data_IF_385578293571
#
_entry.id   IF_385578293571
#
_cell.length_a   1.000
_cell.length_b   1.000
_cell.length_c   1.000
_cell.angle_alpha   90.00
_cell.angle_beta   90.00
_cell.angle_gamma   90.00
#
_symmetry.space_group_name_H-M   'P 1'
#
loop_
_entity.id
_entity.type
_entity.pdbx_description
1 polymer ?
#
# COMPACT_ATOMS: atom_id res chain seq x y z
N UNK A 1 -21.62 -6.77 5.43
CA UNK A 1 -22.08 -5.90 5.87
C UNK A 1 -21.30 -4.87 5.80
N UNK A 2 -19.61 -5.16 5.49
CA UNK A 2 -18.71 -4.07 5.83
C UNK A 2 -18.75 -3.54 3.91
N UNK A 3 -18.54 -4.47 3.20
CA UNK A 3 -18.49 -4.45 1.54
C UNK A 3 -19.64 -3.93 0.84
N UNK A 4 -21.27 -4.47 1.75
CA UNK A 4 -22.61 -3.23 1.21
C UNK A 4 -22.04 -1.52 1.37
N UNK A 5 -21.41 -1.88 2.71
CA UNK A 5 -21.09 -0.25 3.14
C UNK A 5 -20.37 0.67 1.95
N UNK A 6 -19.23 0.18 1.30
CA UNK A 6 -18.25 0.62 0.67
C UNK A 6 -19.32 0.66 -0.65
N UNK A 7 -19.80 -0.40 -0.76
CA UNK A 7 -20.43 -0.27 -2.46
C UNK A 7 -21.52 0.81 -2.17
N UNK A 8 -22.17 0.97 -1.48
CA UNK A 8 -23.18 2.61 -1.36
C UNK A 8 -22.51 4.06 -1.21
N UNK A 9 -21.40 3.50 -0.65
CA UNK A 9 -19.88 4.91 -0.77
C UNK A 9 -19.91 5.47 -2.37
N UNK A 10 -19.42 4.62 -3.12
CA UNK A 10 -19.00 4.78 -4.54
C UNK A 10 -20.65 4.48 -5.40
N UNK A 11 -21.81 4.08 -4.83
CA UNK A 11 -22.80 3.66 -5.68
C UNK A 11 -23.25 4.84 -6.35
N UNK A 12 -23.35 6.20 -6.52
CA UNK A 12 -23.34 7.33 -7.16
C UNK A 12 -22.27 7.85 -8.54
N UNK A 13 -21.35 6.97 -8.06
CA UNK A 13 -20.40 6.95 -8.67
C UNK A 13 -19.81 6.51 -10.25
N UNK A 14 -19.34 6.83 -10.99
CA UNK A 14 -19.36 6.24 -12.78
C UNK A 14 -18.92 4.67 -11.94
N UNK A 15 -19.14 3.86 -13.36
CA UNK A 15 -18.90 2.16 -12.82
C UNK A 15 -17.06 1.85 -12.81
N UNK A 16 -16.76 2.71 -14.02
CA UNK A 16 -15.07 2.90 -13.77
C UNK A 16 -14.46 3.07 -12.43
N UNK A 17 -15.10 4.36 -11.37
CA UNK A 17 -14.77 4.46 -10.34
C UNK A 17 -14.57 3.68 -9.30
N UNK A 18 -16.32 2.84 -9.52
CA UNK A 18 -16.56 2.26 -8.34
C UNK A 18 -15.11 0.95 -8.28
N UNK A 19 -15.17 0.28 -10.03
CA UNK A 19 -14.22 -0.83 -9.98
C UNK A 19 -12.49 -0.09 -9.66
N UNK A 20 -12.38 0.80 -10.16
CA UNK A 20 -10.67 1.13 -9.16
C UNK A 20 -10.54 1.49 -7.63
N UNK A 21 -12.00 1.79 -7.36
CA UNK A 21 -11.80 2.28 -6.02
C UNK A 21 -11.73 0.44 -5.33
N UNK A 22 -12.62 -0.46 -5.63
CA UNK A 22 -12.06 -1.43 -5.23
C UNK A 22 -10.80 -2.02 -5.16
N UNK A 23 -10.19 -2.26 -6.29
CA UNK A 23 -9.06 -2.30 -6.56
C UNK A 23 -7.91 -1.55 -5.56
N UNK A 24 -7.85 -0.68 -5.79
CA UNK A 24 -7.29 0.24 -4.73
C UNK A 24 -7.68 -0.26 -2.88
N UNK A 25 -8.85 -0.45 -2.93
CA UNK A 25 -9.12 -0.87 -1.51
C UNK A 25 -8.38 -1.95 -1.37
N UNK A 26 -8.59 -3.53 -2.21
CA UNK A 26 -8.02 -4.80 -2.12
C UNK A 26 -6.44 -4.51 -2.08
N UNK A 27 -5.77 -3.86 -2.99
CA UNK A 27 -4.15 -3.27 -2.76
C UNK A 27 -3.82 -3.01 -2.14
N UNK A 28 -4.33 -2.25 -1.22
CA UNK A 28 -4.02 -1.66 -0.28
C UNK A 28 -4.06 -1.96 1.55
N UNK A 29 -4.73 -3.32 0.79
CA UNK A 29 -5.23 -3.69 2.19
C UNK A 29 -4.08 -5.31 2.32
N UNK A 30 -4.05 -5.76 0.92
CA UNK A 30 -2.64 -6.31 0.62
C UNK A 30 -0.96 -6.08 0.58
N UNK A 31 -1.18 -4.80 0.87
CA UNK A 31 -0.07 -4.13 0.99
C UNK A 31 0.32 -3.73 3.07
N UNK A 32 -1.09 -3.36 3.38
CA UNK A 32 -0.80 -3.26 4.84
C UNK A 32 -0.17 -4.86 5.32
N UNK A 33 -1.19 -5.56 5.15
CA UNK A 33 -0.73 -7.24 5.75
C UNK A 33 0.34 -7.26 5.09
N UNK A 34 0.93 -7.81 4.29
CA UNK A 34 2.30 -7.93 4.04
C UNK A 34 3.20 -7.03 4.78
N UNK A 35 3.28 -6.03 4.86
CA UNK A 35 3.99 -4.86 4.84
C UNK A 35 4.04 -5.15 6.92
N UNK A 36 2.47 -5.41 7.26
CA UNK A 36 2.80 -5.67 8.46
C UNK A 36 3.49 -6.76 9.26
N UNK A 37 3.38 -8.04 8.41
CA UNK A 37 3.68 -9.35 8.66
C UNK A 37 5.59 -9.24 8.47
N UNK A 38 6.11 -8.40 7.15
CA UNK A 38 7.32 -8.44 7.27
C UNK A 38 7.69 -7.53 8.13
N UNK A 39 7.08 -6.80 8.78
CA UNK A 39 8.12 -5.74 9.93
C UNK A 39 7.95 -6.51 11.43
N UNK A 40 6.55 -6.95 11.41
CA UNK A 40 6.87 -8.31 12.75
C UNK A 40 8.26 -8.90 12.44
N UNK A 41 8.27 -9.83 11.44
CA UNK A 41 8.89 -10.85 11.22
C UNK A 41 10.68 -10.27 11.51
N UNK A 42 11.01 -8.98 10.60
CA UNK A 42 12.34 -8.23 10.77
C UNK A 42 12.58 -8.24 12.31
N UNK A 43 11.91 -7.52 13.16
CA UNK A 43 11.80 -6.98 14.21
C UNK A 43 12.06 -8.43 15.03
N UNK A 44 11.49 -9.31 15.16
CA UNK A 44 11.31 -10.76 15.90
C UNK A 44 13.17 -11.19 15.45
N UNK A 45 13.62 -11.20 14.49
CA UNK A 45 14.89 -11.45 14.03
C UNK A 45 16.28 -10.81 14.71
N UNK A 46 15.58 -9.54 15.26
CA UNK A 46 16.68 -8.26 15.78
C UNK A 46 18.03 -8.26 14.56
N UNK A 47 17.23 -8.04 13.07
CA UNK A 47 18.01 -7.59 11.94
C UNK A 47 18.01 -5.83 12.44
N UNK A 48 19.77 -5.88 12.52
CA UNK A 48 20.36 -4.30 12.69
C UNK A 48 19.28 -3.18 12.07
N UNK A 49 18.17 -3.81 10.60
CA UNK A 49 18.21 -2.77 9.56
C UNK A 49 16.98 -2.86 9.84
N UNK A 50 16.30 -2.00 11.14
CA UNK A 50 14.97 -1.21 10.99
C UNK A 50 14.34 -0.59 9.67
N UNK A 51 14.06 -1.46 8.90
CA UNK A 51 13.44 -0.50 7.37
C UNK A 51 12.21 0.38 7.49
N UNK A 52 12.89 1.84 7.42
CA UNK A 52 11.70 2.79 7.56
C UNK A 52 10.62 2.95 6.49
N UNK A 53 10.68 1.95 5.23
CA UNK A 53 10.16 1.81 4.58
C UNK A 53 8.65 0.76 4.45
N UNK A 54 9.21 0.02 5.62
CA UNK A 54 7.18 -1.27 6.13
C UNK A 54 6.73 0.00 6.96
N UNK A 55 7.20 0.88 7.79
CA UNK A 55 6.10 1.77 8.52
C UNK A 55 5.69 3.18 7.35
N UNK A 56 6.29 3.17 6.12
CA UNK A 56 5.82 4.44 5.66
C UNK A 56 4.77 3.31 4.91
N UNK A 57 4.71 1.89 4.70
CA UNK A 57 3.68 1.29 3.90
C UNK A 57 2.57 0.83 4.28
N UNK A 58 3.24 0.83 5.69
CA UNK A 58 2.02 0.49 6.73
C UNK A 58 1.19 1.83 7.11
N UNK A 59 1.85 2.84 7.29
CA UNK A 59 1.00 4.06 7.61
C UNK A 59 0.12 4.26 6.08
N UNK A 60 0.63 4.91 5.07
CA UNK A 60 0.35 5.38 4.01
C UNK A 60 -0.98 4.10 3.32
N UNK A 61 -0.79 3.06 3.41
CA UNK A 61 -1.68 1.56 2.85
C UNK A 61 -2.79 1.64 4.05
N UNK A 62 -3.13 2.34 5.43
CA UNK A 62 -3.44 2.08 6.40
C UNK A 62 -5.23 3.68 5.76
N UNK A 63 -4.08 5.17 6.25
CA UNK A 63 -4.48 6.43 5.31
C UNK A 63 -5.39 6.19 4.06
N UNK A 64 -4.60 5.71 3.25
CA UNK A 64 -5.60 4.92 1.88
C UNK A 64 -7.24 4.07 1.96
N UNK A 65 -6.65 3.37 2.52
CA UNK A 65 -7.71 2.38 3.17
C UNK A 65 -9.16 3.68 3.83
N UNK A 66 -8.69 4.45 4.81
CA UNK A 66 -9.54 5.37 5.34
C UNK A 66 -10.07 6.17 4.65
N UNK A 67 -9.53 6.95 3.76
CA UNK A 67 -9.48 7.58 2.65
C UNK A 67 -10.70 7.09 1.52
N UNK A 68 -10.93 6.05 1.34
CA UNK A 68 -11.69 5.32 0.56
C UNK A 68 -13.04 5.17 1.29
N UNK A 69 -12.79 4.65 2.56
CA UNK A 69 -13.98 4.62 3.29
C UNK A 69 -14.42 6.15 3.81
N UNK A 70 -14.03 7.34 3.58
CA UNK A 70 -14.80 8.43 3.22
C UNK A 70 -15.11 8.91 1.72
N UNK A 71 -14.89 8.13 0.40
CA UNK A 71 -14.99 8.64 -0.76
C UNK A 71 -13.86 9.25 -0.99
N UNK A 72 -12.93 9.38 -0.84
CA UNK A 72 -11.99 10.60 -1.20
C UNK A 72 -11.10 9.80 -2.12
N UNK A 73 -11.62 9.05 -3.36
CA UNK A 73 -10.71 8.34 -3.76
C UNK A 73 -9.49 8.75 -4.77
N UNK A 74 -9.12 10.23 -4.90
CA UNK A 74 -8.42 10.93 -5.53
C UNK A 74 -7.29 10.86 -4.67
N UNK A 75 -7.45 11.30 -3.07
CA UNK A 75 -6.26 11.67 -2.10
C UNK A 75 -5.80 9.92 -1.85
N UNK A 76 -6.85 9.12 -1.68
CA UNK A 76 -6.30 7.80 -1.55
C UNK A 76 -5.11 7.66 -2.68
N UNK A 77 -5.46 7.65 -4.10
CA UNK A 77 -4.45 6.93 -5.01
C UNK A 77 -3.63 7.97 -4.95
N UNK A 78 -3.55 9.31 -4.77
CA UNK A 78 -2.40 10.14 -4.50
C UNK A 78 -1.21 9.36 -3.55
N UNK A 79 -1.94 9.09 -2.10
CA UNK A 79 -1.27 8.92 -1.30
C UNK A 79 -0.24 7.20 -1.26
N UNK A 80 -1.20 6.36 -2.21
CA UNK A 80 -0.39 5.12 -2.58
C UNK A 80 0.19 5.02 -3.71
N UNK A 81 -0.07 5.78 -4.50
CA UNK A 81 1.38 5.88 -5.56
C UNK A 81 2.85 6.96 -5.07
N UNK A 82 2.43 7.64 -4.41
CA UNK A 82 3.65 8.76 -3.35
C UNK A 82 4.38 7.67 -2.41
N UNK A 83 3.47 7.06 -1.59
CA UNK A 83 4.24 5.60 -0.82
C UNK A 83 4.70 4.73 -1.55
N UNK A 84 4.42 4.13 -2.84
CA UNK A 84 5.02 3.64 -3.87
C UNK A 84 6.57 4.35 -4.23
N UNK A 85 6.29 5.60 -4.94
CA UNK A 85 7.39 5.92 -5.35
C UNK A 85 8.42 6.63 -4.42
N UNK A 86 8.27 6.90 -3.22
CA UNK A 86 9.14 7.34 -2.51
C UNK A 86 9.79 5.99 -1.92
N UNK A 87 9.21 4.85 -1.57
CA UNK A 87 9.71 3.71 -1.24
C UNK A 87 10.60 3.15 -2.28
N UNK A 88 10.31 3.28 -3.48
CA UNK A 88 11.30 2.52 -4.79
C UNK A 88 12.51 3.86 -4.59
N UNK A 89 12.18 5.18 -4.66
CA UNK A 89 12.98 5.99 -4.46
C UNK A 89 14.07 5.52 -3.82
N UNK A 90 13.51 5.18 -2.55
CA UNK A 90 14.34 4.96 -0.91
C UNK A 90 15.38 3.59 -1.42
N UNK A 91 14.77 2.79 -1.80
CA UNK A 91 15.33 1.65 -2.04
C UNK A 91 16.32 1.70 -3.32
N UNK A 92 16.00 2.85 -4.30
CA UNK A 92 16.90 2.89 -5.59
C UNK A 92 18.31 3.54 -5.30
N UNK A 93 18.14 4.54 -4.35
CA UNK A 93 18.50 5.63 -4.16
C UNK A 93 20.21 5.55 -2.46
N UNK A 94 19.55 4.48 -1.77
CA UNK A 94 20.37 3.73 -0.70
C UNK A 94 20.74 2.33 -0.99
N UNK A 95 20.13 1.94 -2.16
CA UNK A 95 20.47 0.59 -2.00
C UNK A 95 20.43 -0.41 -0.68
N UNK A 96 19.99 -1.77 -0.67
CA UNK A 96 19.86 -2.80 0.69
C UNK A 96 21.44 -3.05 0.35
N UNK A 97 22.39 -2.83 1.93
CA UNK A 97 23.64 -3.16 1.55
C UNK A 97 23.45 -4.61 1.97
N UNK A 98 22.37 -5.57 2.36
CA UNK A 98 22.92 -6.70 2.61
C UNK A 98 21.28 -7.82 2.10
N UNK A 99 20.51 -7.64 1.40
CA UNK A 99 19.38 -8.18 0.88
C UNK A 99 18.15 -8.12 0.11
N UNK A 100 18.80 -8.54 -1.55
CA UNK A 100 18.11 -8.47 -2.55
C UNK A 100 16.59 -7.37 -2.86
N UNK A 101 16.41 -6.45 -3.04
CA UNK A 101 16.49 -5.18 -3.99
C UNK A 101 14.90 -5.78 -4.36
N UNK A 102 15.28 -7.07 -5.10
CA UNK A 102 13.80 -7.51 -6.06
C UNK A 102 12.69 -8.02 -5.02
N UNK A 103 12.97 -8.48 -3.98
CA UNK A 103 11.74 -8.97 -2.87
C UNK A 103 10.98 -7.62 -2.11
N UNK A 104 11.02 -6.19 -2.86
CA UNK A 104 10.32 -5.08 -2.26
C UNK A 104 8.78 -4.88 -2.75
N UNK A 105 8.13 -4.94 -2.08
CA UNK A 105 6.61 -4.53 -2.41
C UNK A 105 6.52 -3.55 -3.52
N UNK A 106 7.52 -3.07 -4.33
CA UNK A 106 8.06 -2.45 -5.69
C UNK A 106 7.08 -3.77 -6.98
N UNK A 107 7.04 -4.75 -6.12
CA UNK A 107 7.25 -6.05 -7.74
C UNK A 107 5.43 -6.00 -7.98
N UNK A 108 5.14 -6.06 -6.34
CA UNK A 108 3.73 -6.02 -6.18
C UNK A 108 2.84 -4.89 -6.85
N UNK A 109 3.11 -4.33 -6.81
CA UNK A 109 3.09 -2.74 -7.35
C UNK A 109 3.10 -2.28 -8.69
N UNK A 110 4.03 -3.06 -9.56
CA UNK A 110 4.43 -3.21 -10.88
C UNK A 110 2.93 -4.17 -11.63
N UNK A 111 3.07 -5.24 -10.67
CA UNK A 111 2.11 -6.07 -10.82
C UNK A 111 0.59 -5.89 -10.68
N UNK A 112 0.78 -4.62 -9.97
CA UNK A 112 -1.03 -3.94 -9.79
C UNK A 112 -1.04 -2.88 -10.98
N UNK A 113 0.04 -2.30 -11.69
CA UNK A 113 -0.26 -1.69 -12.35
C UNK A 113 0.00 -2.13 -13.98
N UNK A 114 -0.13 -3.30 -14.16
CA UNK A 114 -0.06 -3.98 -15.50
C UNK A 114 -1.24 -4.79 -15.56
#
# INVERSE_FOLDING_TARGET
MVFEKFKRIYAQESFILRVRALYLLLFNVVVFMFASLSFIFFFNEKEPTYRPSFILFIIASFLSIFLLWIGQFKKALFLTLFSVATGLAWALLFGNPVGNALSSLSILVIFFLH
#
